data_IF_607856196241
#
_entry.id   IF_607856196241
#
_cell.length_a   1.000
_cell.length_b   1.000
_cell.length_c   1.000
_cell.angle_alpha   90.00
_cell.angle_beta   90.00
_cell.angle_gamma   90.00
#
_symmetry.space_group_name_H-M   'P 1'
#
loop_
_entity.id
_entity.type
_entity.pdbx_description
1 polymer ?
#
# COMPACT_ATOMS: atom_id res chain seq x y z
N UNK A 1 -2.97 27.15 -2.58
CA UNK A 1 -1.37 26.41 -2.43
C UNK A 1 -1.25 25.16 -2.04
N UNK A 2 -1.58 24.41 -3.52
CA UNK A 2 -1.66 22.84 -3.58
C UNK A 2 -0.33 22.07 -4.19
N UNK A 3 0.06 21.18 -3.67
CA UNK A 3 1.02 20.68 -4.41
C UNK A 3 2.63 21.37 -3.83
N UNK A 4 2.99 22.75 -3.56
CA UNK A 4 4.17 22.79 -3.43
C UNK A 4 4.72 21.98 -2.33
N UNK A 5 6.29 21.49 -2.70
CA UNK A 5 6.83 20.80 -2.20
C UNK A 5 7.47 21.71 -0.86
N UNK A 6 7.18 21.95 0.00
CA UNK A 6 8.47 22.38 0.83
C UNK A 6 9.26 21.83 1.80
N UNK A 7 9.21 20.57 1.06
CA UNK A 7 10.90 19.77 1.70
C UNK A 7 11.61 19.62 0.26
N UNK A 8 11.73 20.54 -0.64
CA UNK A 8 12.32 20.63 -1.60
C UNK A 8 13.76 20.99 -1.26
N UNK A 9 13.77 21.87 -0.10
CA UNK A 9 15.22 22.54 0.22
C UNK A 9 16.22 21.41 0.84
N UNK A 10 15.47 20.76 1.70
CA UNK A 10 16.08 19.49 2.60
C UNK A 10 16.13 18.72 1.87
N UNK A 11 15.52 18.10 0.27
CA UNK A 11 15.82 17.20 -0.51
C UNK A 11 16.92 16.85 -1.32
N UNK A 12 17.31 18.60 -1.62
CA UNK A 12 18.38 19.18 -2.62
C UNK A 12 19.97 19.16 -1.10
N UNK A 13 19.95 18.80 -0.38
CA UNK A 13 20.83 18.22 0.50
C UNK A 13 21.56 16.81 0.65
N UNK A 14 20.84 16.13 -0.05
CA UNK A 14 21.41 14.38 -0.24
C UNK A 14 21.84 14.46 -0.88
N UNK A 15 23.41 13.78 -0.45
CA UNK A 15 24.73 13.61 -1.19
C UNK A 15 24.95 12.26 -1.42
N UNK A 16 23.67 11.76 -2.04
CA UNK A 16 23.91 10.20 -2.50
C UNK A 16 22.14 10.18 -3.50
N UNK A 17 22.30 9.48 -4.00
CA UNK A 17 21.26 9.49 -4.99
C UNK A 17 20.10 8.55 -4.74
N UNK A 18 18.74 9.18 -3.97
CA UNK A 18 17.79 8.52 -3.50
C UNK A 18 16.81 7.94 -4.45
N UNK A 19 17.12 7.70 -5.83
CA UNK A 19 16.71 6.55 -6.44
C UNK A 19 17.14 5.55 -6.46
N UNK A 20 19.02 5.52 -6.97
CA UNK A 20 19.14 4.25 -6.39
C UNK A 20 18.88 3.85 -5.41
N UNK A 21 19.35 4.28 -4.04
CA UNK A 21 18.83 4.37 -2.74
C UNK A 21 17.74 3.42 -2.70
N UNK A 22 16.40 3.70 -3.09
CA UNK A 22 15.07 3.04 -2.99
C UNK A 22 15.52 1.29 -3.28
N UNK A 23 16.15 1.20 -4.59
CA UNK A 23 16.46 0.05 -5.23
C UNK A 23 17.12 -1.09 -4.23
N UNK A 24 18.28 -0.22 -3.43
CA UNK A 24 18.84 -1.11 -2.33
C UNK A 24 17.96 -1.46 -1.12
N UNK A 25 17.22 -0.66 -1.38
CA UNK A 25 16.28 -0.36 -0.02
C UNK A 25 15.01 -1.81 -0.32
N UNK A 26 14.72 -1.89 -1.50
CA UNK A 26 14.03 -3.03 -2.07
C UNK A 26 14.43 -4.23 -1.99
N UNK A 27 15.39 -4.33 -2.03
CA UNK A 27 16.51 -5.23 -1.97
C UNK A 27 16.62 -5.73 -3.85
N UNK A 28 16.15 -4.91 -4.72
CA UNK A 28 16.14 -5.68 -6.16
C UNK A 28 15.08 -4.65 -6.81
N UNK A 29 15.48 -4.24 -7.91
CA UNK A 29 14.99 -3.51 -9.02
C UNK A 29 13.43 -3.89 -9.57
N UNK A 30 13.20 -5.19 -9.82
CA UNK A 30 11.50 -6.29 -9.86
C UNK A 30 11.15 -5.44 -8.52
N UNK A 31 11.47 -6.01 -7.62
CA UNK A 31 10.97 -5.49 -6.04
C UNK A 31 10.57 -4.59 -6.09
N UNK A 32 11.04 -3.56 -6.45
CA UNK A 32 11.02 -2.15 -6.47
C UNK A 32 9.95 -1.71 -7.02
N UNK A 33 9.73 -2.33 -8.44
CA UNK A 33 8.65 -2.01 -9.46
C UNK A 33 7.55 -2.45 -9.17
N UNK A 34 7.33 -3.97 -8.58
CA UNK A 34 6.20 -4.67 -8.15
C UNK A 34 5.84 -3.98 -6.78
N UNK A 35 6.37 -3.12 -5.48
CA UNK A 35 5.74 -2.91 -4.58
C UNK A 35 5.85 -1.33 -5.03
N UNK A 36 5.58 -0.48 -6.03
CA UNK A 36 5.71 0.53 -6.01
C UNK A 36 4.33 0.78 -7.02
N UNK A 37 4.31 0.07 -8.05
CA UNK A 37 2.77 -0.59 -8.50
C UNK A 37 1.69 -0.53 -7.86
N UNK A 38 2.04 -1.43 -6.78
CA UNK A 38 0.95 -2.06 -5.94
C UNK A 38 0.43 -1.04 -4.82
N UNK A 39 1.39 -0.53 -4.44
CA UNK A 39 1.43 0.70 -3.49
C UNK A 39 0.63 1.37 -4.21
N UNK A 40 0.20 1.83 -5.22
CA UNK A 40 -0.13 3.37 -5.91
C UNK A 40 -1.41 2.72 -6.37
N UNK A 41 -1.71 1.80 -6.86
CA UNK A 41 -2.97 0.88 -6.95
C UNK A 41 -3.71 0.67 -5.42
N UNK A 42 -3.01 0.51 -4.40
CA UNK A 42 -4.20 0.59 -3.16
C UNK A 42 -4.08 1.87 -2.95
N UNK A 43 -3.42 2.62 -2.82
CA UNK A 43 -3.30 4.07 -2.15
C UNK A 43 -4.76 4.43 -3.27
N UNK A 44 -4.89 4.85 -5.01
CA UNK A 44 -6.06 5.01 -5.71
C UNK A 44 -7.28 4.30 -5.28
N UNK A 45 -7.31 3.60 -4.52
CA UNK A 45 -8.62 2.76 -4.72
C UNK A 45 -9.12 3.28 -3.53
N UNK A 46 -10.43 3.78 -2.93
CA UNK A 46 -11.39 4.34 -2.13
C UNK A 46 -11.77 3.42 -1.10
N UNK A 47 -11.87 1.79 -1.46
CA UNK A 47 -12.23 1.03 -0.34
C UNK A 47 -11.06 0.84 0.69
N UNK A 48 -10.08 0.86 0.08
CA UNK A 48 -8.73 0.67 1.20
C UNK A 48 -8.39 1.90 2.05
N UNK A 49 -9.23 3.14 1.80
CA UNK A 49 -9.16 4.24 2.98
C UNK A 49 -9.21 3.85 3.99
N UNK A 50 -8.03 4.43 5.04
CA UNK A 50 -8.20 4.24 5.96
C UNK A 50 -7.89 5.33 7.54
N UNK A 51 -7.69 7.13 6.47
CA UNK A 51 -7.49 7.88 7.85
C UNK A 51 -8.68 8.17 8.39
N UNK A 52 -9.69 7.57 7.93
CA UNK A 52 -10.93 7.21 9.34
C UNK A 52 -11.15 6.36 10.10
N UNK A 53 -9.92 5.55 10.09
CA UNK A 53 -10.39 3.92 11.09
C UNK A 53 -10.12 4.41 12.31
N UNK A 54 -9.45 5.16 12.95
CA UNK A 54 -9.88 5.60 14.64
C UNK A 54 -11.00 6.32 14.94
N UNK A 55 -11.90 6.61 13.81
CA UNK A 55 -13.67 7.16 14.53
C UNK A 55 -14.19 6.42 14.37
N UNK A 56 -13.54 4.58 14.05
CA UNK A 56 -14.50 3.81 13.95
C UNK A 56 -15.08 2.73 15.08
N UNK A 57 -16.33 2.81 15.30
CA UNK A 57 -16.65 1.62 16.42
C UNK A 57 -16.39 0.10 16.49
N UNK A 58 -15.97 -0.28 17.78
CA UNK A 58 -15.25 -2.19 17.12
C UNK A 58 -15.74 -2.78 16.14
N UNK A 59 -17.46 -2.47 16.24
CA UNK A 59 -18.12 -3.54 15.30
C UNK A 59 -18.01 -3.02 13.85
N UNK A 60 -18.24 -1.49 13.63
CA UNK A 60 -17.89 -0.99 12.33
C UNK A 60 -16.62 -1.18 11.51
N UNK A 61 -15.67 -1.57 12.49
CA UNK A 61 -14.17 -1.51 12.05
C UNK A 61 -13.79 -2.38 11.62
N UNK A 62 -14.84 -3.82 12.18
CA UNK A 62 -14.15 -4.78 12.21
C UNK A 62 -15.59 -5.25 10.95
N UNK A 63 -16.34 -4.67 10.65
CA UNK A 63 -17.02 -4.90 9.41
C UNK A 63 -16.54 -4.30 7.99
N UNK A 64 -15.82 -2.93 8.17
CA UNK A 64 -14.92 -2.43 7.10
C UNK A 64 -13.99 -3.46 6.93
N UNK A 65 -13.25 -4.52 7.78
CA UNK A 65 -11.80 -4.90 8.01
C UNK A 65 -12.57 -6.11 6.87
N UNK A 66 -13.41 -6.78 6.60
CA UNK A 66 -14.55 -7.97 6.12
C UNK A 66 -14.13 -7.40 4.78
N UNK A 67 -15.42 -6.44 4.92
CA UNK A 67 -15.76 -5.65 3.36
C UNK A 67 -14.29 -5.03 2.55
N UNK A 68 -12.66 -4.96 3.44
CA UNK A 68 -11.60 -4.83 2.53
C UNK A 68 -10.93 -6.17 2.21
N UNK A 69 -11.06 -7.07 2.98
CA UNK A 69 -10.64 -8.01 2.85
C UNK A 69 -11.19 -8.71 1.45
N UNK A 70 -12.59 -8.76 1.56
CA UNK A 70 -13.45 -9.21 0.24
C UNK A 70 -13.04 -8.40 -1.27
N UNK A 71 -12.65 -7.00 -0.83
CA UNK A 71 -12.76 -6.31 -2.11
C UNK A 71 -11.19 -6.94 -2.70
N UNK A 72 -10.18 -6.49 -1.75
CA UNK A 72 -8.84 -7.34 -2.32
C UNK A 72 -8.92 -8.54 -2.91
N UNK A 73 -9.47 -9.73 -2.73
CA UNK A 73 -9.73 -10.73 -3.24
C UNK A 73 -10.62 -10.51 -4.95
N UNK A 74 -11.34 -10.00 -4.64
CA UNK A 74 -11.99 -9.24 -6.16
C UNK A 74 -11.15 -9.04 -6.55
N UNK A 75 -10.17 -7.79 -6.34
CA UNK A 75 -8.95 -7.30 -7.15
C UNK A 75 -8.16 -8.34 -7.36
N UNK A 76 -7.49 -8.94 -6.95
CA UNK A 76 -6.61 -10.40 -7.09
C UNK A 76 -6.97 -10.87 -8.20
N UNK A 77 -8.55 -10.93 -8.41
CA UNK A 77 -8.94 -12.22 -9.50
C UNK A 77 -9.17 -11.20 -10.66
N UNK A 78 -9.86 -10.26 -10.61
CA UNK A 78 -9.87 -9.39 -11.70
C UNK A 78 -8.75 -8.81 -12.56
N UNK A 79 -7.79 -8.35 -11.71
CA UNK A 79 -6.37 -8.17 -12.42
C UNK A 79 -5.37 -9.14 -12.14
N UNK A 80 -6.01 -10.63 -12.25
CA UNK A 80 -4.89 -11.90 -12.01
C UNK A 80 -3.57 -11.58 -11.21
N UNK A 81 -3.43 -11.02 -10.32
CA UNK A 81 -2.56 -10.39 -9.67
C UNK A 81 -1.51 -12.13 -9.63
N UNK A 82 -0.16 -12.08 -9.50
CA UNK A 82 0.63 -13.00 -9.07
C UNK A 82 0.55 -13.45 -7.23
N UNK A 83 1.25 -13.87 -7.14
CA UNK A 83 1.23 -14.03 -5.44
C UNK A 83 1.89 -13.37 -4.70
N UNK A 84 2.81 -12.93 -5.15
CA UNK A 84 4.08 -11.44 -4.90
C UNK A 84 2.95 -10.18 -4.64
N UNK A 85 2.29 -9.88 -5.91
CA UNK A 85 1.43 -8.88 -6.15
C UNK A 85 0.09 -8.86 -4.94
N UNK A 86 -0.46 -10.04 -4.97
CA UNK A 86 -1.25 -9.94 -3.94
C UNK A 86 -1.00 -10.14 -2.34
N UNK A 87 0.43 -10.21 -2.07
CA UNK A 87 0.75 -9.87 -0.92
C UNK A 87 1.45 -8.64 -0.49
N UNK A 88 1.71 -8.35 -1.80
CA UNK A 88 1.85 -6.71 -1.32
C UNK A 88 1.01 -6.13 -1.50
N UNK A 89 -0.07 -6.27 -2.53
CA UNK A 89 -1.98 -6.08 -2.31
C UNK A 89 -2.33 -5.83 -0.85
N UNK A 90 -1.98 -7.00 0.29
CA UNK A 90 -2.46 -6.99 1.49
C UNK A 90 -1.68 -6.14 2.35
N UNK A 91 -0.05 -5.99 1.85
CA UNK A 91 1.13 -5.31 2.79
C UNK A 91 0.38 -4.06 2.53
N UNK A 92 -0.36 -3.49 1.78
CA UNK A 92 -0.33 -2.06 1.20
C UNK A 92 -1.59 -1.78 1.74
N UNK A 93 -2.77 -2.89 2.26
CA UNK A 93 -3.86 -2.47 2.45
C UNK A 93 -3.80 -1.73 4.29
N UNK A 94 -2.90 -2.76 4.87
CA UNK A 94 -2.33 -2.45 6.10
C UNK A 94 -2.93 -1.92 7.15
N UNK A 95 -3.97 -3.36 7.52
CA UNK A 95 -5.10 -3.83 8.70
C UNK A 95 -5.00 -4.90 8.50
N UNK A 96 -4.41 -5.37 10.06
CA UNK A 96 -4.50 -6.70 10.55
C UNK A 96 -6.22 -7.23 10.15
N UNK A 97 -6.30 -8.41 9.61
CA UNK A 97 -7.51 -9.02 9.23
C UNK A 97 -6.94 -10.46 9.43
N UNK A 98 -8.16 -11.77 9.19
CA UNK A 98 -8.05 -12.89 9.45
C UNK A 98 -7.66 -13.35 8.47
N UNK A 99 -6.88 -12.69 6.99
CA UNK A 99 -6.53 -13.32 6.16
C UNK A 99 -5.07 -13.46 6.24
N UNK A 100 -4.69 -12.66 7.28
CA UNK A 100 -3.00 -12.57 7.80
C UNK A 100 -2.74 -13.52 8.32
N UNK A 101 -3.65 -14.84 8.63
CA UNK A 101 -3.12 -15.88 9.25
C UNK A 101 -3.63 -17.40 8.61
N UNK A 102 -4.33 -16.97 7.40
CA UNK A 102 -4.91 -17.61 6.40
C UNK A 102 -4.05 -17.60 5.27
N UNK A 103 -3.64 -19.06 4.89
CA UNK A 103 -2.75 -19.30 3.54
C UNK A 103 -3.49 -19.20 2.37
#
# INVERSE_FOLDING_TARGET
MEGVDYLADERKKAAFDVEAMKIVWAGSRDAFEVSDRISKLVANDPAFRKDNRTMLPRKELFKNTLRKAAHAWKRILELRLSEEEASKLRFYVDEPAYTDLHW
#
